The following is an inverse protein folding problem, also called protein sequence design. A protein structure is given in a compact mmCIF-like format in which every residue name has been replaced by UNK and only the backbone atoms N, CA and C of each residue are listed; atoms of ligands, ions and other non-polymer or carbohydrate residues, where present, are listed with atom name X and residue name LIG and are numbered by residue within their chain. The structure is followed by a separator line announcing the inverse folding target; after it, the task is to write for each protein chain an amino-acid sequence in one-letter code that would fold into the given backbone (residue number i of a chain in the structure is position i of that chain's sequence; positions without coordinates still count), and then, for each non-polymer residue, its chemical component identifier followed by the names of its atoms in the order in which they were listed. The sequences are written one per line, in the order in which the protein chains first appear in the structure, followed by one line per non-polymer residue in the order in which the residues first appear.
data_IF_033939159847
#
_entry.id   IF_033939159847
#
_cell.length_a   1.000
_cell.length_b   1.000
_cell.length_c   1.000
_cell.angle_alpha   90.00
_cell.angle_beta   90.00
_cell.angle_gamma   90.00
#
_symmetry.space_group_name_H-M   'P 1'
#
loop_
_entity.id
_entity.type
_entity.pdbx_description
1 polymer ?
#
# COMPACT_ATOMS: atom_id res chain seq x y z
N UNK A 1 30.17 18.51 25.53
CA UNK A 1 28.87 18.77 25.22
C UNK A 1 28.45 17.62 23.67
N UNK A 2 27.38 17.32 24.32
CA UNK A 2 27.16 15.88 23.70
C UNK A 2 26.00 16.54 22.53
N UNK A 3 26.47 15.80 21.49
CA UNK A 3 25.31 16.55 20.34
C UNK A 3 24.46 15.42 20.20
N UNK A 4 23.46 15.01 20.35
CA UNK A 4 22.38 14.28 20.33
C UNK A 4 21.55 14.64 19.00
N UNK A 5 22.29 13.43 18.10
CA UNK A 5 21.11 12.89 16.80
C UNK A 5 19.90 12.24 17.18
N UNK A 6 19.22 13.50 17.15
CA UNK A 6 17.70 12.92 16.84
C UNK A 6 17.23 11.99 15.59
N UNK A 7 17.33 10.82 15.32
CA UNK A 7 17.18 10.46 13.89
C UNK A 7 15.28 10.29 14.06
N UNK A 8 14.92 11.55 13.22
CA UNK A 8 13.05 11.54 13.31
C UNK A 8 12.79 11.97 11.71
N UNK A 9 13.54 11.74 11.14
CA UNK A 9 12.97 12.35 9.76
C UNK A 9 13.34 11.07 8.49
N UNK A 10 12.01 10.87 8.04
CA UNK A 10 11.68 9.85 6.88
C UNK A 10 10.79 10.49 6.28
N UNK A 11 11.75 12.05 5.27
CA UNK A 11 10.73 12.99 4.39
C UNK A 11 10.82 12.12 3.02
N UNK A 12 9.76 11.49 2.27
CA UNK A 12 9.52 11.27 1.10
C UNK A 12 9.84 12.25 0.64
N UNK A 13 10.30 12.25 -0.36
CA UNK A 13 10.99 13.29 -1.17
C UNK A 13 10.75 11.89 -2.81
N UNK A 14 9.47 12.61 -3.23
CA UNK A 14 9.13 11.96 -4.36
C UNK A 14 9.64 13.29 -5.61
N UNK A 15 11.18 13.26 -6.13
CA UNK A 15 11.98 13.65 -7.44
C UNK A 15 11.41 13.20 -8.34
N UNK A 16 10.53 13.76 -9.29
CA UNK A 16 9.99 12.98 -10.31
C UNK A 16 9.77 14.07 -11.32
N UNK A 17 10.47 14.73 -12.27
CA UNK A 17 10.13 16.19 -13.01
C UNK A 17 10.16 15.20 -14.26
N UNK A 18 9.03 14.52 -14.57
CA UNK A 18 8.84 13.61 -16.18
C UNK A 18 7.10 13.56 -16.27
N UNK A 19 6.47 14.24 -16.75
CA UNK A 19 5.18 14.12 -17.06
C UNK A 19 5.02 12.85 -17.53
N UNK A 20 4.67 11.82 -17.29
CA UNK A 20 4.53 10.22 -17.81
C UNK A 20 3.41 9.75 -17.49
N UNK A 21 2.44 10.20 -18.18
CA UNK A 21 0.77 9.59 -17.76
C UNK A 21 0.50 8.31 -17.43
N UNK A 22 0.84 7.55 -16.67
CA UNK A 22 0.36 6.14 -16.46
C UNK A 22 -0.12 5.64 -15.37
N UNK A 23 -1.71 5.51 -15.72
CA UNK A 23 -2.62 4.88 -14.58
C UNK A 23 -2.43 3.34 -14.31
N UNK A 24 -2.71 2.90 -13.80
CA UNK A 24 -2.53 1.56 -13.10
C UNK A 24 -3.20 1.64 -11.77
N UNK A 25 -3.69 0.18 -10.94
CA UNK A 25 -4.33 0.16 -9.72
C UNK A 25 -3.41 -0.46 -8.68
N UNK A 26 -3.25 -0.46 -7.70
CA UNK A 26 -2.61 -0.63 -6.54
C UNK A 26 -3.66 -1.85 -5.81
N UNK A 27 -3.00 -3.02 -5.44
CA UNK A 27 -3.97 -4.14 -4.71
C UNK A 27 -3.28 -4.20 -3.01
N UNK A 28 -4.02 -4.44 -2.51
CA UNK A 28 -3.77 -4.91 -0.87
C UNK A 28 -4.09 -6.43 -0.74
N UNK A 29 -2.98 -7.41 -0.09
CA UNK A 29 -3.32 -8.33 0.94
C UNK A 29 -4.29 -8.35 1.24
N UNK A 30 -5.18 -9.44 1.27
CA UNK A 30 -6.52 -10.05 1.53
C UNK A 30 -7.13 -9.99 3.07
N UNK A 31 -5.35 -10.51 3.62
CA UNK A 31 -5.37 -10.82 5.03
C UNK A 31 -5.54 -9.35 5.79
N UNK A 32 -4.65 -8.22 5.55
CA UNK A 32 -4.69 -7.46 5.41
C UNK A 32 -5.99 -6.02 5.12
N UNK A 33 -6.69 -6.60 4.26
CA UNK A 33 -7.36 -6.21 3.87
C UNK A 33 -8.76 -6.40 4.82
N UNK A 34 -9.13 -7.59 4.87
CA UNK A 34 -9.98 -8.32 5.84
C UNK A 34 -9.97 -7.57 7.02
N UNK A 35 -8.67 -7.43 7.98
CA UNK A 35 -8.23 -6.97 9.31
C UNK A 35 -8.42 -5.25 9.17
N UNK A 36 -8.11 -4.49 8.38
CA UNK A 36 -8.49 -3.22 8.56
C UNK A 36 -10.21 -2.74 8.22
N UNK A 37 -10.85 -3.84 7.01
CA UNK A 37 -11.88 -3.81 7.13
C UNK A 37 -13.03 -3.64 8.57
N UNK A 38 -12.86 -4.55 9.57
CA UNK A 38 -13.07 -4.93 10.60
C UNK A 38 -13.10 -3.42 11.47
N UNK A 39 -12.39 -2.86 11.39
CA UNK A 39 -12.50 -1.62 11.90
C UNK A 39 -13.39 -0.14 11.53
N UNK A 40 -13.50 0.61 12.54
CA UNK A 40 -14.12 1.63 12.37
C UNK A 40 -13.28 2.63 11.43
N UNK A 41 -14.16 3.14 10.56
CA UNK A 41 -15.36 3.25 9.98
C UNK A 41 -15.33 2.18 9.09
N UNK A 42 -14.86 1.54 7.99
CA UNK A 42 -14.76 0.42 7.31
C UNK A 42 -16.01 -0.84 8.03
N UNK A 43 -15.79 -0.98 9.17
CA UNK A 43 -16.58 -1.85 9.84
C UNK A 43 -18.33 -1.51 9.43
N UNK A 44 -18.82 -0.47 9.19
CA UNK A 44 -20.36 0.28 9.05
C UNK A 44 -20.54 -0.31 7.81
N UNK A 45 -19.62 -0.19 7.06
CA UNK A 45 -19.93 -0.44 5.48
C UNK A 45 -20.47 -2.01 4.96
N UNK A 46 -21.55 -2.24 4.67
CA UNK A 46 -22.52 -3.30 4.39
C UNK A 46 -22.40 -4.04 2.81
N UNK A 47 -21.95 -2.96 1.50
CA UNK A 47 -21.49 -3.54 0.61
C UNK A 47 -21.01 -5.14 0.86
N UNK A 48 -21.27 -5.64 -0.41
CA UNK A 48 -20.28 -6.79 -0.17
C UNK A 48 -19.07 -6.10 -0.87
N UNK A 49 -17.72 -6.73 -0.25
CA UNK A 49 -16.35 -6.61 -1.35
C UNK A 49 -16.18 -7.36 -2.55
N UNK A 50 -15.74 -7.32 -3.98
CA UNK A 50 -15.12 -7.89 -4.24
C UNK A 50 -13.13 -8.06 -3.98
N UNK A 51 -13.06 -9.40 -3.82
CA UNK A 51 -11.66 -9.93 -3.25
C UNK A 51 -10.76 -9.73 -4.39
N UNK A 52 -9.39 -10.34 -4.38
CA UNK A 52 -8.48 -10.22 -5.31
C UNK A 52 -9.12 -11.41 -6.01
N UNK A 53 -9.30 -12.54 -5.41
CA UNK A 53 -9.83 -13.53 -6.39
C UNK A 53 -11.28 -13.66 -7.40
N UNK A 54 -12.20 -12.35 -7.27
CA UNK A 54 -13.24 -12.10 -8.08
C UNK A 54 -12.63 -10.97 -9.13
N UNK A 55 -11.47 -10.25 -8.37
CA UNK A 55 -11.34 -8.80 -9.79
C UNK A 55 -10.98 -9.37 -11.09
N UNK A 56 -11.76 -9.42 -11.64
CA UNK A 56 -10.81 -9.42 -13.24
C UNK A 56 -9.68 -8.32 -13.90
N UNK A 57 -9.50 -7.52 -12.66
CA UNK A 57 -8.20 -7.00 -13.08
C UNK A 57 -7.02 -7.61 -12.44
N UNK A 58 -7.03 -8.25 -11.15
CA UNK A 58 -5.86 -8.37 -10.99
C UNK A 58 -5.91 -9.92 -11.49
N UNK A 59 -4.59 -10.23 -11.72
CA UNK A 59 -4.59 -11.23 -13.05
C UNK A 59 -3.36 -12.27 -12.10
N UNK A 60 -3.72 -12.10 -10.78
CA UNK A 60 -2.48 -12.94 -9.41
C UNK A 60 -0.97 -12.86 -9.77
N UNK A 61 -0.38 -11.85 -10.45
CA UNK A 61 0.74 -11.73 -10.75
C UNK A 61 1.89 -11.18 -9.72
N UNK A 62 0.53 -10.90 -8.29
CA UNK A 62 1.89 -10.32 -7.13
C UNK A 62 2.16 -8.36 -7.51
N UNK A 63 3.29 -8.32 -7.23
CA UNK A 63 3.63 -7.10 -7.09
C UNK A 63 4.05 -6.65 -8.84
N UNK A 64 4.36 -7.46 -9.50
CA UNK A 64 4.30 -6.96 -11.23
C UNK A 64 2.78 -6.23 -11.36
N UNK A 65 1.82 -6.84 -10.90
CA UNK A 65 0.35 -6.86 -10.83
C UNK A 65 -0.08 -5.74 -10.05
N UNK A 66 1.08 -4.88 -9.44
CA UNK A 66 0.33 -3.50 -8.38
C UNK A 66 0.21 -4.09 -6.99
N UNK A 67 0.53 -5.47 -6.41
CA UNK A 67 0.29 -5.94 -5.08
C UNK A 67 1.55 -5.23 -4.45
N UNK A 68 1.12 -4.68 -3.09
CA UNK A 68 1.78 -3.74 -2.32
C UNK A 68 2.45 -4.69 -1.03
N UNK A 69 3.23 -4.69 -0.73
CA UNK A 69 4.06 -5.66 0.35
C UNK A 69 3.96 -4.33 1.35
N UNK A 70 3.18 -4.87 2.52
CA UNK A 70 2.86 -3.89 3.92
C UNK A 70 3.60 -4.25 4.96
N UNK A 71 4.21 -3.68 5.31
CA UNK A 71 5.00 -3.83 6.85
C UNK A 71 3.76 -3.63 7.86
N UNK A 72 3.60 -3.70 8.81
CA UNK A 72 2.69 -3.23 10.42
C UNK A 72 3.69 -2.41 10.81
N UNK A 73 3.09 -0.94 11.24
CA UNK A 73 3.78 -0.41 12.29
C UNK A 73 3.34 -1.09 13.87
N UNK A 74 2.69 -1.49 14.06
CA UNK A 74 2.29 -1.71 15.11
C UNK A 74 1.91 -3.53 15.28
N UNK A 75 1.43 -3.56 16.86
CA UNK A 75 0.80 -5.05 16.96
C UNK A 75 -0.57 -5.08 16.10
N UNK A 76 -1.62 -3.96 15.94
CA UNK A 76 -2.92 -4.10 15.60
C UNK A 76 -2.96 -3.31 14.58
N UNK A 77 -3.44 -3.51 13.20
CA UNK A 77 -4.27 -3.36 12.07
C UNK A 77 -4.70 -1.51 12.63
N UNK A 78 -4.96 -1.14 13.57
CA UNK A 78 -5.07 0.54 13.98
C UNK A 78 -3.97 1.30 13.78
N UNK A 79 -2.36 0.21 14.54
CA UNK A 79 -1.81 1.03 14.39
C UNK A 79 -1.23 0.92 13.39
N UNK A 80 -2.03 1.11 12.14
CA UNK A 80 -1.23 1.28 10.22
C UNK A 80 -0.49 0.13 10.07
N UNK A 81 0.02 0.65 8.74
CA UNK A 81 0.95 -0.23 7.85
C UNK A 81 1.68 0.92 6.83
N UNK A 82 2.92 0.21 6.82
CA UNK A 82 3.82 0.99 5.73
C UNK A 82 3.78 0.27 4.65
N UNK A 83 3.46 0.79 3.52
CA UNK A 83 3.40 -0.10 2.14
C UNK A 83 4.76 0.32 1.48
N UNK A 84 5.94 -0.75 0.43
CA UNK A 84 6.69 -0.19 -0.43
C UNK A 84 6.20 -1.08 -1.67
N UNK A 85 6.42 -0.41 -2.81
CA UNK A 85 5.81 -0.41 -4.22
C UNK A 85 7.38 -0.36 -4.96
N UNK A 86 7.95 -0.99 -5.72
CA UNK A 86 9.27 -1.16 -6.56
C UNK A 86 8.15 -1.44 -8.34
N UNK A 87 8.19 -0.49 -8.62
CA UNK A 87 7.65 0.08 -10.43
C UNK A 87 8.87 0.11 -11.45
N UNK A 88 9.19 -0.80 -12.41
CA UNK A 88 9.95 -0.74 -13.06
C UNK A 88 9.12 0.10 -14.56
N UNK A 89 9.89 1.01 -14.97
CA UNK A 89 8.77 1.65 -16.08
C UNK A 89 9.78 1.20 -17.63
N UNK A 90 9.15 1.04 -18.20
CA UNK A 90 10.31 0.53 -19.29
C UNK A 90 9.86 1.81 -20.31
N UNK A 91 10.22 2.64 -20.72
CA UNK A 91 10.10 3.39 -21.55
C UNK A 91 10.81 3.17 -22.80
N UNK A 92 9.72 2.98 -23.88
CA UNK A 92 9.98 2.83 -25.46
C UNK A 92 10.80 4.04 -26.02
#
# INVERSE_FOLDING_TARGET
MDHGLGAGGQGLVVAGEAAMHRTGQLFFDETITARVGALSPYSTNTVTRTTLAQDSIYDDGGAASGLLTLTALGSSPSAGHAGTLTLGIEQS
#
